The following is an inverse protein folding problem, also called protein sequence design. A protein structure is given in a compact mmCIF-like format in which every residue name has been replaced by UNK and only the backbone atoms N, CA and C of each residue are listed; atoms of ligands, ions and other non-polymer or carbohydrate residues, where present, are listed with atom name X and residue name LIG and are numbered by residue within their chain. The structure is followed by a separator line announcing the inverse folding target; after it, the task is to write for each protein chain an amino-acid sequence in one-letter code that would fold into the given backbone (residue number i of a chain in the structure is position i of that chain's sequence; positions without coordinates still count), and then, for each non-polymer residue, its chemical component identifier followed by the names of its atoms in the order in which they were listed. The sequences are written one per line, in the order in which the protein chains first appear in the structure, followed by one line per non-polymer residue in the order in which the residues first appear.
data_IF_079288576244
#
_entry.id   IF_079288576244
#
_cell.length_a   1.000
_cell.length_b   1.000
_cell.length_c   1.000
_cell.angle_alpha   90.00
_cell.angle_beta   90.00
_cell.angle_gamma   90.00
#
_symmetry.space_group_name_H-M   'P 1'
#
loop_
_entity.id
_entity.type
_entity.pdbx_description
1 polymer ?
#
# COMPACT_ATOMS: atom_id res chain seq x y z
N UNK A 1 -0.21 -4.39 -16.56
CA UNK A 1 -1.07 -4.97 -15.24
C UNK A 1 -2.06 -5.31 -14.49
N UNK A 2 -2.42 -5.82 -13.85
CA UNK A 2 -3.64 -5.55 -13.46
C UNK A 2 -3.06 -5.43 -11.48
N UNK A 3 -4.02 -4.11 -11.48
CA UNK A 3 -3.59 -3.72 -9.83
C UNK A 3 -5.15 -4.26 -9.36
N UNK A 4 -4.43 -5.16 -8.19
CA UNK A 4 -4.97 -6.12 -7.32
C UNK A 4 -6.36 -5.39 -6.70
N UNK A 5 -8.12 -5.51 -6.50
CA UNK A 5 -9.22 -4.68 -6.22
C UNK A 5 -8.71 -4.59 -4.61
N UNK A 6 -9.54 -3.57 -3.93
CA UNK A 6 -8.79 -3.02 -3.07
C UNK A 6 -9.14 -3.98 -1.63
N UNK A 7 -9.87 -5.28 -1.70
CA UNK A 7 -10.28 -5.90 -0.91
C UNK A 7 -9.29 -7.05 -0.40
N UNK A 8 -8.26 -6.79 -1.34
CA UNK A 8 -7.07 -7.74 -1.12
C UNK A 8 -6.32 -7.79 -0.17
N UNK A 9 -6.48 -8.78 0.62
CA UNK A 9 -5.87 -8.70 2.31
C UNK A 9 -4.67 -7.90 2.31
N UNK A 10 -3.38 -8.06 1.26
CA UNK A 10 -1.89 -7.56 1.07
C UNK A 10 -2.22 -6.11 1.11
N UNK A 11 -2.85 -5.33 0.74
CA UNK A 11 -3.17 -3.87 0.83
C UNK A 11 -3.37 -3.49 2.55
N UNK A 12 -3.80 -4.32 3.33
CA UNK A 12 -4.07 -4.44 4.53
C UNK A 12 -2.72 -4.38 5.23
N UNK A 13 -2.25 -5.71 4.84
CA UNK A 13 -0.98 -6.08 5.64
C UNK A 13 0.09 -5.26 5.10
N UNK A 14 -0.01 -4.50 3.84
CA UNK A 14 1.53 -3.53 3.37
C UNK A 14 1.31 -2.31 4.72
N UNK A 15 -0.09 -2.10 5.17
CA UNK A 15 -0.29 -0.44 5.80
C UNK A 15 -0.11 -0.61 7.23
N UNK A 16 -0.37 -2.26 7.88
CA UNK A 16 -0.37 -1.97 8.70
C UNK A 16 1.22 -2.70 9.29
N UNK A 17 2.10 -2.90 8.59
CA UNK A 17 3.24 -3.21 8.36
C UNK A 17 3.43 -5.20 8.60
N UNK A 18 2.20 -5.90 8.66
CA UNK A 18 2.70 -7.44 8.68
C UNK A 18 3.27 -7.76 7.20
N UNK A 19 3.13 -7.33 6.26
CA UNK A 19 4.42 -7.32 5.32
C UNK A 19 5.06 -6.52 5.02
N UNK A 20 6.82 -6.96 5.31
CA UNK A 20 8.02 -6.01 5.31
C UNK A 20 7.87 -5.98 3.52
N UNK A 21 7.20 -5.02 3.14
CA UNK A 21 7.69 -4.54 1.84
C UNK A 21 8.13 -3.33 2.15
N UNK A 22 8.99 -2.95 1.12
CA UNK A 22 9.52 -1.43 0.63
C UNK A 22 9.23 -1.13 -0.81
N UNK A 23 8.33 -0.46 -1.28
CA UNK A 23 8.16 -0.12 -2.36
C UNK A 23 9.20 0.48 -2.96
N UNK A 24 10.19 0.38 -4.62
CA UNK A 24 10.76 1.18 -5.12
C UNK A 24 10.03 2.84 -5.62
N UNK A 25 8.82 2.43 -5.80
CA UNK A 25 7.89 3.85 -5.29
C UNK A 25 8.25 4.62 -4.15
N UNK A 26 8.60 5.98 -4.90
CA UNK A 26 9.15 6.95 -3.65
C UNK A 26 7.87 7.32 -2.61
N UNK A 27 6.93 7.81 -3.80
CA UNK A 27 5.30 8.16 -3.30
C UNK A 27 4.82 6.74 -2.34
N UNK A 28 4.92 5.89 -3.03
CA UNK A 28 4.21 4.06 -1.91
C UNK A 28 4.87 3.97 -0.69
N UNK A 29 6.50 4.28 -1.15
CA UNK A 29 6.93 4.38 0.30
C UNK A 29 6.95 5.29 1.34
N UNK A 30 6.91 6.59 1.12
CA UNK A 30 6.38 7.58 2.00
C UNK A 30 4.69 7.54 1.97
N UNK A 31 3.73 7.06 1.73
CA UNK A 31 2.74 7.17 1.73
C UNK A 31 2.85 5.61 3.19
N UNK A 32 3.26 4.77 2.70
CA UNK A 32 3.13 3.44 4.07
C UNK A 32 3.57 4.14 5.30
N UNK A 33 4.96 4.62 5.33
CA UNK A 33 6.21 5.27 6.04
C UNK A 33 4.54 6.13 7.41
N UNK A 34 4.14 7.67 6.52
CA UNK A 34 2.99 8.11 7.02
C UNK A 34 2.21 7.16 7.62
N UNK A 35 1.52 6.47 6.95
CA UNK A 35 0.25 5.35 7.15
C UNK A 35 0.57 4.80 8.36
N UNK A 36 1.72 4.17 8.62
CA UNK A 36 2.02 3.40 9.68
C UNK A 36 2.32 4.03 10.96
N UNK A 37 3.22 5.06 11.03
CA UNK A 37 3.00 6.25 12.01
C UNK A 37 1.23 7.00 12.30
N UNK A 38 0.39 6.97 11.04
CA UNK A 38 -0.98 7.54 11.67
C UNK A 38 -1.49 6.08 12.71
N UNK A 39 -1.64 4.85 12.34
CA UNK A 39 -2.20 3.41 12.46
C UNK A 39 -1.32 3.58 13.95
N UNK A 40 -0.15 3.71 13.91
CA UNK A 40 1.10 3.82 15.59
C UNK A 40 0.40 4.50 16.60
N UNK A 41 -0.31 5.54 16.35
CA UNK A 41 -0.42 6.94 16.99
C UNK A 41 -2.23 6.71 17.04
N UNK A 42 -3.34 6.38 16.36
CA UNK A 42 -4.54 6.24 16.12
C UNK A 42 -4.97 4.75 16.80
N UNK A 43 -4.18 3.70 16.67
CA UNK A 43 -4.42 2.66 17.10
C UNK A 43 -5.02 1.74 15.60
N UNK A 44 -5.08 0.99 15.29
CA UNK A 44 -5.11 -0.14 14.41
C UNK A 44 -6.66 0.13 14.57
N UNK A 45 -7.11 0.70 13.82
CA UNK A 45 -8.76 0.69 13.75
C UNK A 45 -9.12 0.26 12.39
N UNK A 46 -9.68 -0.66 12.05
CA UNK A 46 -9.83 -1.41 11.21
C UNK A 46 -10.56 -0.61 10.00
N UNK A 47 -11.65 0.76 9.80
CA UNK A 47 -11.73 1.60 9.82
C UNK A 47 -10.67 2.56 8.58
N UNK A 48 -9.72 2.79 9.49
CA UNK A 48 -8.08 3.31 9.43
C UNK A 48 -7.56 2.93 7.85
N UNK A 49 -7.62 1.31 8.52
CA UNK A 49 -6.66 0.28 7.82
C UNK A 49 -7.17 0.77 6.31
N UNK A 50 -8.45 0.50 6.19
CA UNK A 50 -9.20 -0.17 4.77
C UNK A 50 -9.54 1.22 4.02
N UNK A 51 -9.32 2.98 4.12
CA UNK A 51 -8.67 3.71 4.23
C UNK A 51 -7.68 3.85 3.60
N UNK A 52 -6.73 3.73 4.22
CA UNK A 52 -5.06 3.46 4.18
C UNK A 52 -4.98 2.42 2.44
N UNK A 53 -5.47 1.23 2.79
CA UNK A 53 -4.90 -0.13 2.05
C UNK A 53 -5.58 0.81 0.35
N UNK A 54 -7.21 1.34 0.51
CA UNK A 54 -7.62 1.96 -0.83
C UNK A 54 -6.71 3.10 -1.03
N UNK A 55 -6.35 3.90 -0.64
CA UNK A 55 -5.38 5.25 -0.73
C UNK A 55 -4.11 5.01 -1.40
N UNK A 56 -3.53 3.71 -0.97
CA UNK A 56 -2.32 3.09 -1.45
C UNK A 56 -2.17 2.33 -2.64
N UNK A 57 -3.20 1.78 -2.35
CA UNK A 57 -3.85 0.91 -4.31
C UNK A 57 -4.49 2.16 -5.10
N UNK A 58 -5.08 3.06 -5.11
CA UNK A 58 -5.77 4.24 -5.76
C UNK A 58 -4.16 5.24 -6.66
N UNK A 59 -3.17 5.41 -5.26
CA UNK A 59 -1.52 5.85 -5.47
C UNK A 59 -1.11 5.47 -6.54
N UNK A 60 -1.12 3.64 -6.77
CA UNK A 60 -0.24 2.97 -7.82
C UNK A 60 -1.08 2.82 -8.98
N UNK A 61 -2.67 3.00 -8.58
CA UNK A 61 -3.05 2.49 -9.99
C UNK A 61 -3.11 4.34 -10.81
N UNK A 62 -2.77 5.26 -9.87
CA UNK A 62 -2.39 6.41 -10.84
C UNK A 62 -1.29 7.02 -11.39
N UNK A 63 -1.05 6.18 -10.80
CA UNK A 63 1.16 5.82 -11.67
C UNK A 63 1.20 4.46 -12.05
N UNK A 64 0.22 3.71 -12.42
CA UNK A 64 0.23 2.10 -13.04
C UNK A 64 1.48 2.19 -14.11
N UNK A 65 1.53 3.45 -15.54
CA UNK A 65 2.71 3.69 -15.87
C UNK A 65 4.08 3.83 -15.69
N UNK A 66 4.36 3.91 -14.46
CA UNK A 66 5.70 3.80 -14.01
C UNK A 66 6.01 2.56 -13.61
N UNK A 67 7.28 1.85 -14.01
CA UNK A 67 7.75 1.07 -14.35
C UNK A 67 8.16 0.22 -13.15
N UNK A 68 8.54 1.01 -11.79
CA UNK A 68 8.72 1.14 -10.53
C UNK A 68 7.49 0.69 -10.19
N UNK A 69 6.16 1.33 -9.95
CA UNK A 69 5.13 0.68 -9.79
C UNK A 69 4.54 -0.68 -9.90
N UNK A 70 4.98 -0.77 -11.41
CA UNK A 70 4.94 -2.48 -12.23
C UNK A 70 5.81 -3.27 -11.16
N UNK A 71 6.72 -3.12 -10.75
CA UNK A 71 7.82 -4.25 -10.59
C UNK A 71 7.07 -3.73 -8.71
N UNK A 72 6.92 -3.08 -8.43
CA UNK A 72 6.96 -3.20 -6.81
C UNK A 72 5.31 -4.69 -6.94
N UNK A 73 4.01 -3.75 -7.83
CA UNK A 73 3.03 -4.48 -7.80
C UNK A 73 3.55 -5.88 -8.06
N UNK A 74 4.34 -6.58 -9.04
CA UNK A 74 4.65 -7.78 -9.11
C UNK A 74 5.61 -8.74 -8.37
N UNK A 75 6.00 -7.76 -7.49
CA UNK A 75 7.03 -8.36 -6.56
C UNK A 75 5.82 -8.61 -4.95
N UNK A 76 4.83 -8.00 -4.60
CA UNK A 76 3.84 -7.67 -3.57
C UNK A 76 3.29 -8.89 -3.89
N UNK A 77 2.43 -9.09 -4.97
CA UNK A 77 1.31 -9.72 -5.13
C UNK A 77 1.62 -11.21 -6.27
N UNK A 78 2.81 -11.60 -5.77
CA UNK A 78 3.37 -12.92 -6.80
C UNK A 78 2.80 -13.70 -5.59
#
# INVERSE_FOLDING_TARGET
MQIPPAAHPTWADLVTGKVKFEPSFLAARMFIVRVRMEVGKAGAKPELIRKHATGLRDLLAQNADCASVQQDIAKIFK
#
